data_IF_788322574146
#
_entry.id   IF_788322574146
#
_cell.length_a   1.000
_cell.length_b   1.000
_cell.length_c   1.000
_cell.angle_alpha   90.00
_cell.angle_beta   90.00
_cell.angle_gamma   90.00
#
_symmetry.space_group_name_H-M   'P 1'
#
loop_
_entity.id
_entity.type
_entity.pdbx_description
1 polymer ?
#
# COMPACT_ATOMS: atom_id res chain seq x y z
N UNK A 1 -46.48 -66.95 6.17
CA UNK A 1 -46.60 -66.43 5.28
C UNK A 1 -45.20 -66.13 5.22
N UNK A 2 -44.17 -65.91 4.23
CA UNK A 2 -43.30 -65.33 3.28
C UNK A 2 -42.76 -64.59 4.18
N UNK A 3 -41.59 -63.86 4.82
CA UNK A 3 -40.33 -64.50 3.62
C UNK A 3 -39.75 -63.22 2.87
N UNK A 4 -38.07 -63.38 3.39
CA UNK A 4 -36.97 -62.51 2.58
C UNK A 4 -36.72 -60.87 3.34
N UNK A 5 -35.76 -60.57 3.98
CA UNK A 5 -33.82 -60.88 3.30
C UNK A 5 -33.57 -59.63 2.93
N UNK A 6 -31.87 -59.67 3.59
CA UNK A 6 -30.82 -59.04 3.54
C UNK A 6 -30.75 -58.56 4.52
N UNK A 7 -29.23 -58.67 5.35
CA UNK A 7 -27.99 -57.48 5.58
C UNK A 7 -26.82 -58.48 6.28
N UNK A 8 -26.00 -58.47 5.97
CA UNK A 8 -24.33 -58.39 6.31
C UNK A 8 -23.70 -59.45 6.47
N UNK A 9 -22.70 -59.75 5.69
CA UNK A 9 -21.61 -60.40 5.67
C UNK A 9 -20.90 -60.34 7.15
N UNK A 10 -20.76 -61.33 7.49
CA UNK A 10 -19.84 -61.53 8.52
C UNK A 10 -18.04 -61.63 8.43
N UNK A 11 -17.35 -60.36 8.70
CA UNK A 11 -16.10 -60.20 8.17
C UNK A 11 -15.21 -59.67 9.96
N UNK A 12 -14.80 -60.94 10.35
CA UNK A 12 -13.72 -61.42 11.29
C UNK A 12 -12.85 -60.33 11.97
N UNK A 13 -13.02 -59.91 12.57
CA UNK A 13 -12.28 -58.97 13.87
C UNK A 13 -11.12 -60.42 13.79
N UNK A 14 -9.78 -59.69 13.04
CA UNK A 14 -8.36 -60.17 13.54
C UNK A 14 -7.49 -59.26 14.31
N UNK A 15 -8.09 -59.52 16.00
CA UNK A 15 -6.41 -58.72 16.68
C UNK A 15 -5.28 -59.28 16.62
N UNK A 16 -4.46 -58.17 15.43
CA UNK A 16 -3.16 -58.12 15.54
C UNK A 16 -2.54 -57.02 16.40
N UNK A 17 -2.60 -56.81 17.86
CA UNK A 17 -0.90 -56.75 18.32
C UNK A 17 -0.34 -55.62 17.85
N UNK A 18 -1.08 -54.48 18.54
CA UNK A 18 0.09 -53.17 19.11
C UNK A 18 1.38 -54.05 19.95
N UNK A 19 2.70 -53.20 18.93
CA UNK A 19 3.54 -53.58 19.61
C UNK A 19 4.78 -52.75 18.58
N UNK A 20 4.92 -51.94 18.38
CA UNK A 20 6.42 -50.73 18.03
C UNK A 20 6.18 -49.50 18.78
N UNK A 21 5.91 -49.34 19.98
CA UNK A 21 6.66 -48.13 20.41
C UNK A 21 8.02 -48.33 20.53
N UNK A 22 9.37 -47.85 19.63
CA UNK A 22 10.57 -47.71 19.56
C UNK A 22 10.44 -46.44 19.97
N UNK A 23 10.68 -46.22 21.77
CA UNK A 23 11.27 -44.99 22.27
C UNK A 23 12.65 -45.16 22.12
N UNK A 24 12.70 -43.88 20.93
CA UNK A 24 14.69 -43.92 21.21
C UNK A 24 14.44 -42.09 21.64
N UNK A 25 14.51 -41.93 22.74
CA UNK A 25 15.28 -40.21 23.72
C UNK A 25 16.82 -41.32 23.25
N UNK A 26 17.33 -40.29 21.79
CA UNK A 26 18.37 -40.27 21.76
C UNK A 26 18.65 -39.69 20.28
N UNK A 27 19.51 -38.64 20.30
CA UNK A 27 19.96 -38.24 19.05
C UNK A 27 19.79 -38.01 17.81
N UNK A 28 18.57 -37.24 17.25
CA UNK A 28 17.72 -37.22 15.66
C UNK A 28 19.11 -36.40 14.65
N UNK A 29 19.93 -37.68 14.55
CA UNK A 29 20.16 -37.38 13.20
C UNK A 29 19.62 -37.23 12.14
N UNK A 30 19.96 -36.14 11.56
CA UNK A 30 19.43 -36.21 10.07
C UNK A 30 19.69 -37.32 9.19
N UNK A 31 19.63 -38.28 7.73
CA UNK A 31 19.67 -39.10 7.17
C UNK A 31 20.68 -38.38 6.03
N UNK A 32 21.62 -39.29 5.78
CA UNK A 32 22.57 -38.42 4.07
C UNK A 32 21.21 -38.14 3.32
N UNK A 33 20.13 -39.03 3.49
CA UNK A 33 19.61 -39.42 2.14
C UNK A 33 18.26 -37.42 2.25
N UNK A 34 18.03 -37.59 3.34
CA UNK A 34 16.93 -36.96 3.71
C UNK A 34 17.46 -35.30 3.25
N UNK A 35 18.85 -34.93 4.08
CA UNK A 35 19.37 -33.59 3.62
C UNK A 35 20.01 -33.55 2.29
N UNK A 36 20.01 -34.74 0.87
CA UNK A 36 20.20 -34.35 -0.28
C UNK A 36 18.92 -34.18 -0.76
N UNK A 37 17.21 -34.79 0.01
CA UNK A 37 16.14 -34.28 -0.48
C UNK A 37 15.55 -33.35 -0.73
N UNK A 38 16.32 -32.56 0.31
CA UNK A 38 15.97 -31.13 1.24
C UNK A 38 16.58 -29.98 0.29
N UNK A 39 17.71 -30.73 -0.21
CA UNK A 39 18.59 -30.09 -1.21
C UNK A 39 17.96 -29.77 -2.27
N UNK A 40 17.53 -31.02 -3.05
CA UNK A 40 17.02 -30.79 -4.20
C UNK A 40 15.60 -30.05 -3.99
N UNK A 41 14.69 -30.45 -3.13
CA UNK A 41 13.62 -28.87 -2.76
C UNK A 41 13.81 -27.96 -2.85
N UNK A 42 15.35 -27.55 -2.17
CA UNK A 42 15.39 -26.15 -1.99
C UNK A 42 15.58 -25.48 -3.36
N UNK A 43 16.93 -25.99 -4.68
CA UNK A 43 16.71 -25.95 -5.27
C UNK A 43 16.14 -25.38 -6.80
N UNK A 44 14.94 -26.20 -6.65
CA UNK A 44 13.97 -26.07 -7.11
C UNK A 44 13.03 -24.81 -7.10
N UNK A 45 12.50 -25.01 -5.49
CA UNK A 45 12.42 -23.57 -4.73
C UNK A 45 13.30 -22.22 -5.47
N UNK A 46 14.11 -22.01 -5.13
CA UNK A 46 15.32 -21.28 -5.29
C UNK A 46 15.61 -20.48 -7.10
N UNK A 47 15.40 -21.80 -8.07
CA UNK A 47 15.02 -21.65 -9.19
C UNK A 47 13.48 -21.23 -9.94
N UNK A 48 12.76 -21.47 -9.23
CA UNK A 48 11.27 -20.89 -9.55
C UNK A 48 11.35 -18.93 -9.05
N UNK A 49 11.67 -19.29 -7.79
CA UNK A 49 12.08 -17.78 -7.06
C UNK A 49 12.59 -16.60 -7.84
N UNK A 50 13.53 -17.44 -8.78
CA UNK A 50 14.79 -16.31 -9.18
C UNK A 50 14.04 -15.89 -10.61
N UNK A 51 13.40 -17.07 -11.18
CA UNK A 51 12.33 -16.42 -12.75
C UNK A 51 11.31 -15.83 -12.06
N UNK A 52 10.63 -15.74 -11.13
CA UNK A 52 9.21 -14.81 -10.54
C UNK A 52 9.91 -13.00 -10.13
N UNK A 53 11.28 -13.33 -9.99
CA UNK A 53 11.93 -12.17 -9.61
C UNK A 53 12.72 -11.64 -10.93
N UNK A 54 13.27 -11.82 -11.87
CA UNK A 54 13.99 -11.52 -12.62
C UNK A 54 13.03 -10.35 -13.59
N UNK A 55 11.86 -10.25 -14.15
CA UNK A 55 10.93 -9.72 -14.59
C UNK A 55 10.47 -8.26 -13.43
N UNK A 56 10.86 -7.82 -12.09
CA UNK A 56 10.97 -7.18 -11.16
C UNK A 56 12.01 -6.26 -11.39
N UNK A 57 13.27 -6.68 -11.66
CA UNK A 57 14.83 -6.34 -11.77
C UNK A 57 14.49 -5.60 -13.53
N UNK A 58 13.66 -5.61 -14.02
CA UNK A 58 13.81 -5.53 -15.38
C UNK A 58 13.23 -4.01 -15.54
N UNK A 59 12.00 -3.86 -14.79
CA UNK A 59 11.21 -2.20 -14.47
C UNK A 59 11.63 -1.22 -14.47
N UNK A 60 12.89 -0.81 -14.29
CA UNK A 60 13.55 0.14 -13.95
C UNK A 60 14.10 1.23 -14.95
N UNK A 61 13.68 0.89 -16.22
CA UNK A 61 13.78 1.68 -17.47
C UNK A 61 12.39 2.79 -17.94
N UNK A 62 11.58 2.17 -17.35
CA UNK A 62 10.13 2.57 -17.32
C UNK A 62 9.62 3.65 -16.36
N UNK A 63 11.07 4.75 -16.42
CA UNK A 63 10.93 6.27 -15.22
C UNK A 63 9.83 6.76 -15.73
N UNK A 64 9.54 7.36 -16.91
CA UNK A 64 7.92 8.01 -17.53
C UNK A 64 6.66 7.30 -16.59
N UNK A 65 6.62 6.39 -16.91
CA UNK A 65 5.68 5.72 -16.05
C UNK A 65 5.00 5.39 -14.85
N UNK A 66 6.50 5.57 -13.96
CA UNK A 66 6.51 5.64 -12.70
C UNK A 66 6.81 7.03 -11.79
N UNK A 67 6.53 7.75 -12.52
CA UNK A 67 6.68 9.19 -12.52
C UNK A 67 5.33 9.48 -12.09
N UNK A 68 4.08 9.14 -13.43
CA UNK A 68 2.77 9.01 -13.93
C UNK A 68 2.17 8.69 -12.28
N UNK A 69 2.65 7.48 -11.92
CA UNK A 69 2.34 6.60 -11.44
C UNK A 69 2.22 7.02 -9.24
N UNK A 70 3.47 7.74 -9.29
CA UNK A 70 3.80 8.31 -8.14
C UNK A 70 2.96 9.74 -7.78
N UNK A 71 2.89 10.43 -9.06
CA UNK A 71 1.50 11.58 -9.32
C UNK A 71 0.18 10.83 -8.40
N UNK A 72 -0.37 10.04 -9.37
CA UNK A 72 -1.49 9.44 -9.50
C UNK A 72 -1.67 9.01 -7.93
N UNK A 73 -0.71 8.19 -7.44
CA UNK A 73 -0.78 7.88 -6.10
C UNK A 73 -0.72 9.28 -4.86
N UNK A 74 -0.26 9.77 -5.43
CA UNK A 74 -0.48 11.04 -4.51
C UNK A 74 -1.82 11.75 -4.60
N UNK A 75 -2.57 11.93 -5.50
CA UNK A 75 -3.79 12.18 -6.02
C UNK A 75 -4.45 11.81 -5.04
N UNK A 76 -4.70 9.77 -5.51
CA UNK A 76 -4.93 9.67 -5.08
C UNK A 76 -5.24 9.36 -3.40
N UNK A 77 -4.36 9.73 -2.98
CA UNK A 77 -3.85 9.96 -1.25
C UNK A 77 -4.59 11.41 -0.43
N UNK A 78 -4.25 12.14 -1.56
CA UNK A 78 -4.29 13.62 -1.41
C UNK A 78 -6.37 14.24 -1.59
N UNK A 79 -6.80 12.80 -2.16
CA UNK A 79 -8.22 12.95 -2.63
C UNK A 79 -9.15 12.98 -1.15
N UNK A 80 -9.32 12.24 -0.14
CA UNK A 80 -10.36 12.01 0.71
C UNK A 80 -9.58 13.05 1.55
N UNK A 81 -8.39 14.08 2.17
CA UNK A 81 -8.08 15.18 2.68
C UNK A 81 -9.12 16.69 2.57
N UNK A 82 -8.55 16.85 1.28
CA UNK A 82 -9.45 17.83 0.35
C UNK A 82 -10.87 17.37 0.46
N UNK A 83 -11.53 16.73 0.27
CA UNK A 83 -13.15 15.82 0.64
C UNK A 83 -13.34 16.41 2.34
N UNK A 84 -12.72 16.45 2.58
CA UNK A 84 -13.41 16.08 4.16
C UNK A 84 -12.79 17.35 4.78
N UNK A 85 -12.31 18.43 3.50
CA UNK A 85 -12.01 19.66 4.84
C UNK A 85 -13.31 20.66 4.44
N UNK A 86 -13.52 21.60 5.30
CA UNK A 86 -14.70 22.55 5.17
C UNK A 86 -14.50 23.59 4.59
N UNK A 87 -13.14 23.94 4.42
CA UNK A 87 -12.22 25.15 4.11
C UNK A 87 -11.04 24.74 3.32
N UNK A 88 -11.04 25.18 2.59
CA UNK A 88 -9.03 25.53 1.76
C UNK A 88 -8.57 26.77 1.67
N UNK A 89 -7.53 27.34 2.07
CA UNK A 89 -6.70 28.34 1.65
C UNK A 89 -5.22 27.77 0.84
N UNK A 90 -4.54 28.67 -0.04
CA UNK A 90 -3.54 28.91 -0.19
C UNK A 90 -2.88 29.95 -0.25
N UNK A 91 -1.51 30.02 -0.02
CA UNK A 91 -0.86 30.77 0.41
C UNK A 91 -0.21 31.69 -0.85
N UNK A 92 -0.17 33.13 -0.64
CA UNK A 92 0.45 33.85 -1.88
C UNK A 92 1.51 33.32 -3.04
N UNK A 93 2.10 32.51 -2.38
CA UNK A 93 3.31 32.22 -3.07
C UNK A 93 2.51 31.05 -4.12
N UNK A 94 1.31 30.34 -4.16
CA UNK A 94 1.12 29.51 -4.28
C UNK A 94 1.50 27.60 -4.02
N UNK A 95 2.62 28.18 -3.55
CA UNK A 95 3.94 26.48 -2.29
C UNK A 95 3.21 26.23 -1.58
N UNK A 96 2.22 26.59 -1.04
CA UNK A 96 1.63 26.10 0.10
C UNK A 96 -0.40 26.10 0.21
N UNK A 97 -0.59 24.92 0.44
CA UNK A 97 -2.31 24.47 0.76
C UNK A 97 -2.47 24.69 1.83
N UNK A 98 -3.71 25.23 2.85
CA UNK A 98 -3.81 24.72 3.94
C UNK A 98 -5.20 24.59 3.76
N UNK A 99 -5.93 23.23 4.76
CA UNK A 99 -6.99 22.77 4.73
C UNK A 99 -7.06 22.65 5.75
N UNK A 100 -9.00 23.27 5.93
CA UNK A 100 -9.62 23.23 7.73
C UNK A 100 -10.46 21.95 7.72
N UNK A 101 -10.41 20.70 8.32
CA UNK A 101 -11.42 19.88 8.86
C UNK A 101 -11.60 19.78 10.21
N UNK A 102 -13.13 19.49 10.36
CA UNK A 102 -13.57 19.01 11.68
C UNK A 102 -13.40 17.55 11.61
N UNK A 103 -12.65 16.96 12.27
CA UNK A 103 -12.15 15.39 12.50
C UNK A 103 -12.98 15.43 14.12
N UNK A 104 -13.67 14.65 14.36
CA UNK A 104 -14.26 14.09 15.52
C UNK A 104 -14.28 14.88 16.66
N UNK A 105 -15.14 16.22 15.82
CA UNK A 105 -15.05 17.59 16.71
C UNK A 105 -14.47 18.40 17.11
N UNK A 106 -13.52 18.37 16.60
CA UNK A 106 -12.04 19.26 16.67
C UNK A 106 -11.77 19.84 15.45
N UNK A 107 -11.54 20.91 15.43
CA UNK A 107 -10.87 21.99 14.55
C UNK A 107 -9.32 21.25 14.05
N UNK A 108 -9.04 20.69 12.82
CA UNK A 108 -7.78 20.13 12.56
C UNK A 108 -7.81 21.02 11.39
N UNK A 109 -6.49 21.85 11.38
CA UNK A 109 -5.63 22.39 10.18
C UNK A 109 -4.41 21.31 9.70
N UNK A 110 -4.72 21.77 8.36
CA UNK A 110 -3.48 20.81 7.97
C UNK A 110 -2.96 21.56 6.94
N UNK A 111 -1.59 21.93 6.17
CA UNK A 111 -1.22 22.53 5.48
C UNK A 111 -0.02 21.44 4.54
N UNK A 112 -0.35 21.77 3.29
CA UNK A 112 0.82 20.43 2.49
C UNK A 112 1.79 21.73 1.76
N UNK A 113 3.32 21.14 1.37
CA UNK A 113 4.13 21.89 1.60
C UNK A 113 5.45 21.49 0.78
N UNK A 114 6.30 22.04 -0.44
CA UNK A 114 7.37 21.40 -0.54
C UNK A 114 8.29 21.47 0.37
N UNK A 115 8.71 20.31 0.79
CA UNK A 115 9.99 21.02 1.97
C UNK A 115 11.14 19.57 1.44
N UNK A 116 12.48 19.87 0.78
CA UNK A 116 13.54 19.13 0.79
C UNK A 116 13.25 17.93 -0.49
N UNK A 117 12.64 18.57 -1.37
CA UNK A 117 12.27 17.74 -3.05
C UNK A 117 10.76 16.97 -2.47
N UNK A 118 10.36 16.79 -0.82
CA UNK A 118 9.19 15.81 -0.75
C UNK A 118 8.17 17.24 -0.12
N UNK A 119 6.65 16.74 -0.87
CA UNK A 119 5.30 16.73 -0.02
C UNK A 119 5.21 16.23 0.66
N UNK A 120 4.80 17.30 1.95
CA UNK A 120 4.76 16.85 3.30
C UNK A 120 3.29 17.66 3.58
N UNK A 121 2.51 16.78 4.61
CA UNK A 121 1.75 17.37 5.31
C UNK A 121 1.95 17.88 6.25
N UNK A 122 1.69 18.61 7.31
CA UNK A 122 1.53 18.64 8.89
C UNK A 122 -0.05 18.70 9.08
N UNK A 123 0.17 18.53 10.20
CA UNK A 123 -1.14 18.84 11.26
C UNK A 123 -1.31 19.12 12.22
N UNK A 124 -1.44 20.84 12.41
CA UNK A 124 -1.48 21.36 13.83
C UNK A 124 -0.13 21.58 14.42
N UNK A 125 0.52 21.48 13.54
CA UNK A 125 2.04 22.01 13.85
C UNK A 125 2.65 20.70 14.76
N UNK A 126 2.01 18.99 14.52
CA UNK A 126 2.69 18.66 16.08
C UNK A 126 3.23 17.45 15.37
N UNK A 127 3.74 17.29 14.00
CA UNK A 127 3.75 15.94 12.84
C UNK A 127 3.87 16.71 11.51
N UNK A 128 4.47 15.83 10.49
CA UNK A 128 4.68 15.71 8.92
C UNK A 128 4.68 14.36 9.15
N UNK A 129 3.93 14.01 7.90
CA UNK A 129 3.20 12.99 6.95
C UNK A 129 3.62 13.14 5.22
N UNK A 130 4.87 12.04 4.78
CA UNK A 130 5.19 12.03 3.15
C UNK A 130 4.60 11.96 2.27
N UNK A 131 3.94 12.99 1.59
CA UNK A 131 2.83 12.31 0.71
C UNK A 131 3.17 11.76 -1.17
N UNK A 132 4.42 12.51 -1.32
CA UNK A 132 5.21 12.13 -2.41
C UNK A 132 6.39 12.95 -2.56
N UNK A 133 7.76 11.73 -2.27
CA UNK A 133 9.33 12.11 -2.33
C UNK A 133 9.70 12.25 -4.24
N UNK A 134 11.08 13.10 -4.04
CA UNK A 134 11.53 13.57 -5.47
C UNK A 134 10.85 13.89 -6.19
N UNK A 135 10.20 15.25 -5.37
CA UNK A 135 9.26 16.37 -5.70
C UNK A 135 9.90 17.69 -6.15
N UNK A 136 10.13 18.10 -7.72
CA UNK A 136 10.69 19.47 -8.16
C UNK A 136 9.79 21.01 -7.62
N UNK A 137 8.96 20.87 -8.00
CA UNK A 137 7.77 21.61 -7.57
C UNK A 137 6.83 21.64 -7.34
N UNK A 138 5.65 22.22 -6.84
CA UNK A 138 4.33 21.67 -6.67
C UNK A 138 3.81 23.66 -6.43
N UNK A 139 2.67 23.67 -7.02
CA UNK A 139 1.49 24.58 -7.11
C UNK A 139 0.52 24.48 -6.98
N UNK A 140 -0.22 25.23 -6.13
CA UNK A 140 -1.30 25.44 -6.06
C UNK A 140 -2.19 26.13 -6.50
N UNK A 141 -3.44 26.19 -7.10
CA UNK A 141 -4.25 27.37 -7.70
C UNK A 141 -5.84 27.56 -7.57
N UNK A 142 -6.57 28.23 -7.04
CA UNK A 142 -7.36 28.86 -6.72
C UNK A 142 -8.27 28.29 -8.15
N UNK A 143 -9.86 27.28 -7.94
CA UNK A 143 -10.06 27.59 -8.68
C UNK A 143 -11.73 27.99 -9.09
N UNK A 144 -12.41 28.17 -9.85
CA UNK A 144 -14.10 28.57 -9.07
C UNK A 144 -14.69 27.76 -8.13
N UNK A 145 -14.32 26.28 -8.93
CA UNK A 145 -15.25 24.85 -7.80
C UNK A 145 -13.89 24.32 -6.95
N UNK A 146 -12.64 24.97 -7.05
CA UNK A 146 -11.92 23.65 -6.01
C UNK A 146 -10.50 24.43 -5.90
N UNK A 147 -9.60 23.42 -6.45
CA UNK A 147 -8.59 23.80 -6.96
C UNK A 147 -7.58 22.89 -7.43
N UNK A 148 -6.62 23.70 -8.32
CA UNK A 148 -5.43 22.69 -9.32
C UNK A 148 -4.35 22.77 -8.59
N UNK A 149 -3.80 21.73 -8.76
CA UNK A 149 -2.62 20.95 -8.31
C UNK A 149 -1.94 20.86 -9.48
N UNK A 150 -0.66 21.22 -9.50
CA UNK A 150 0.26 20.73 -10.42
C UNK A 150 1.61 20.34 -10.00
N UNK A 151 2.33 19.46 -10.34
CA UNK A 151 3.13 19.01 -9.88
C UNK A 151 4.59 19.18 -11.03
N UNK A 152 5.58 18.96 -10.86
CA UNK A 152 6.91 19.37 -11.70
C UNK A 152 8.06 18.15 -10.99
N UNK A 153 8.17 17.38 -11.34
CA UNK A 153 9.08 16.31 -11.19
C UNK A 153 11.00 17.08 -10.98
N UNK A 154 11.97 16.46 -10.96
CA UNK A 154 13.46 16.62 -11.17
C UNK A 154 14.00 16.68 -12.82
N UNK A 155 13.41 15.48 -13.22
CA UNK A 155 13.43 14.99 -14.78
C UNK A 155 12.62 15.54 -15.88
N UNK A 156 12.21 16.45 -15.24
CA UNK A 156 10.91 17.49 -15.90
C UNK A 156 9.51 17.19 -16.83
N UNK A 157 9.39 15.74 -15.87
CA UNK A 157 7.67 15.67 -16.32
C UNK A 157 6.74 16.06 -15.01
N UNK A 158 6.13 16.42 -15.92
CA UNK A 158 4.74 17.40 -15.44
C UNK A 158 3.21 16.66 -14.83
N UNK A 159 2.53 16.74 -13.92
CA UNK A 159 1.11 16.22 -13.37
C UNK A 159 0.65 17.03 -13.40
N UNK A 160 -1.17 17.06 -13.79
CA UNK A 160 -1.85 18.37 -13.35
C UNK A 160 -3.03 17.50 -12.83
N UNK A 161 -3.36 17.73 -11.70
CA UNK A 161 -4.89 17.42 -11.35
C UNK A 161 -5.80 19.11 -10.90
N UNK A 162 -7.13 18.67 -11.51
CA UNK A 162 -8.32 19.85 -10.85
C UNK A 162 -9.27 19.05 -9.82
N UNK A 163 -9.21 19.50 -8.48
CA UNK A 163 -10.25 18.81 -7.42
C UNK A 163 -11.49 19.99 -7.37
N UNK A 164 -12.39 19.64 -7.18
CA UNK A 164 -13.73 20.42 -6.90
C UNK A 164 -14.11 19.81 -5.40
N UNK A 165 -14.36 21.04 -4.84
CA UNK A 165 -14.62 20.90 -3.47
C UNK A 165 -16.10 21.34 -3.55
N UNK A 166 -17.04 19.92 -2.61
CA UNK A 166 -18.39 20.17 -2.31
C UNK A 166 -18.59 21.83 -1.72
N UNK A 167 -18.38 21.50 -0.72
CA UNK A 167 -18.60 22.97 0.12
C UNK A 167 -17.97 24.30 -0.56
N UNK A 168 -19.10 24.83 -1.79
CA UNK A 168 -18.56 25.82 -2.24
C UNK A 168 -18.44 27.32 -1.36
N UNK A 169 -17.05 27.11 -1.31
CA UNK A 169 -16.83 29.02 -0.95
C UNK A 169 -15.11 28.82 -0.84
N UNK A 170 -14.28 29.01 -1.93
CA UNK A 170 -12.84 29.62 -1.71
C UNK A 170 -12.76 30.61 -1.26
N UNK A 171 -12.09 30.65 0.42
CA UNK A 171 -12.00 32.04 0.69
C UNK A 171 -10.61 32.67 0.40
N UNK A 172 -10.58 33.38 -0.33
CA UNK A 172 -9.43 34.39 -0.30
C UNK A 172 -9.17 35.27 0.79
N UNK A 173 -8.48 34.86 1.90
CA UNK A 173 -8.15 35.58 2.92
C UNK A 173 -6.92 36.11 2.30
N UNK A 174 -6.57 37.00 2.02
CA UNK A 174 -5.41 37.85 2.24
C UNK A 174 -4.86 38.33 3.34
N UNK A 175 -4.34 37.44 4.21
CA UNK A 175 -3.70 37.73 5.46
C UNK A 175 -2.37 38.30 5.00
N UNK A 176 -2.35 39.63 5.11
CA UNK A 176 -0.92 40.62 5.01
C UNK A 176 -0.59 40.28 6.69
#
# INVERSE_FOLDING_TARGET
MRGNGMSASVGRQCAMTSAYTFRNRGEAGCTLIEVLLSFIVTMIIVSVLFTILHPFQKTQDTKETGRSREAELFFIQFTPYFRQSTEFTISSTEKTLYLRSDRSGQEEVSSFTLHNGRIIRYVNGQGYDIFLEKAGDVRFREEPAGIRISLTFPDGSFSERVFTHTAGKGQSREHE
#
